data_IF_499449825768
#
_entry.id   IF_499449825768
#
_cell.length_a   1.000
_cell.length_b   1.000
_cell.length_c   1.000
_cell.angle_alpha   90.00
_cell.angle_beta   90.00
_cell.angle_gamma   90.00
#
_symmetry.space_group_name_H-M   'P 1'
#
loop_
_entity.id
_entity.type
_entity.pdbx_description
1 polymer ?
#
# COMPACT_ATOMS: atom_id res chain seq x y z
N UNK A 1 11.38 8.32 -17.52
CA UNK A 1 12.11 7.53 -19.23
C UNK A 1 10.34 8.18 -20.24
N UNK A 2 9.14 8.80 -19.87
CA UNK A 2 8.79 9.11 -20.65
C UNK A 2 8.66 10.67 -20.82
N UNK A 3 9.14 11.03 -20.11
CA UNK A 3 9.33 12.82 -19.83
C UNK A 3 10.28 13.34 -21.49
N UNK A 4 11.32 12.30 -22.26
CA UNK A 4 12.20 13.13 -22.66
C UNK A 4 12.33 12.52 -24.10
N UNK A 5 11.48 11.24 -24.78
CA UNK A 5 11.80 10.91 -25.63
C UNK A 5 9.98 10.78 -26.41
N UNK A 6 9.62 11.48 -27.41
CA UNK A 6 8.36 11.45 -27.71
C UNK A 6 8.30 10.26 -29.12
N UNK A 7 8.22 9.10 -28.17
CA UNK A 7 8.10 8.04 -29.41
C UNK A 7 6.56 7.24 -28.96
N UNK A 8 5.48 7.08 -29.17
CA UNK A 8 4.73 6.63 -28.74
C UNK A 8 4.63 5.09 -28.35
N UNK A 9 5.60 4.42 -29.01
CA UNK A 9 5.63 2.66 -29.15
C UNK A 9 6.16 2.80 -27.73
N UNK A 10 7.47 3.47 -27.60
CA UNK A 10 8.45 3.22 -26.00
C UNK A 10 7.26 3.88 -24.86
N UNK A 11 6.62 4.83 -25.27
CA UNK A 11 5.42 5.26 -24.11
C UNK A 11 3.91 4.28 -23.72
N UNK A 12 3.77 2.86 -24.85
CA UNK A 12 2.93 2.16 -24.77
C UNK A 12 3.50 0.99 -23.69
N UNK A 13 5.02 0.91 -24.03
CA UNK A 13 5.34 -0.46 -23.49
C UNK A 13 5.74 0.34 -21.95
N UNK A 14 6.39 1.33 -21.61
CA UNK A 14 6.80 1.97 -20.14
C UNK A 14 5.33 2.17 -19.37
N UNK A 15 4.15 2.02 -20.48
CA UNK A 15 2.89 2.37 -19.61
C UNK A 15 2.29 1.17 -18.99
N UNK A 16 2.44 0.03 -20.23
CA UNK A 16 2.46 -1.47 -19.61
C UNK A 16 3.34 -2.12 -17.74
N UNK A 17 4.30 -1.34 -18.38
CA UNK A 17 5.51 -2.35 -17.14
C UNK A 17 5.20 -0.92 -15.86
N UNK A 18 4.77 -0.21 -15.99
CA UNK A 18 4.27 0.99 -14.95
C UNK A 18 3.15 0.48 -14.26
N UNK A 19 2.19 -0.14 -15.00
CA UNK A 19 0.94 -0.61 -14.59
C UNK A 19 1.16 -1.84 -14.05
N UNK A 20 1.92 -2.66 -14.03
CA UNK A 20 2.05 -3.90 -13.40
C UNK A 20 2.58 -3.63 -12.45
N UNK A 21 3.82 -2.78 -12.29
CA UNK A 21 4.49 -2.24 -11.11
C UNK A 21 4.01 -1.77 -10.01
N UNK A 22 2.65 -0.89 -10.47
CA UNK A 22 1.44 -0.32 -10.14
C UNK A 22 0.91 -0.98 -9.47
N UNK A 23 -0.07 -2.17 -9.56
CA UNK A 23 -0.55 -3.13 -9.29
C UNK A 23 -0.11 -4.10 -7.98
N UNK A 24 0.56 -4.25 -8.66
CA UNK A 24 1.76 -5.49 -7.58
C UNK A 24 1.94 -4.46 -6.35
N UNK A 25 2.27 -3.18 -6.41
CA UNK A 25 2.85 -2.13 -5.08
C UNK A 25 1.80 -1.81 -4.77
N UNK A 26 -0.24 -2.28 -5.06
CA UNK A 26 -0.81 -1.88 -4.07
C UNK A 26 -1.59 -3.27 -4.07
N UNK A 27 -1.74 -4.30 -4.88
CA UNK A 27 -1.65 -5.74 -3.98
C UNK A 27 -1.17 -6.24 -2.58
N UNK A 28 0.38 -6.20 -2.88
CA UNK A 28 1.46 -6.62 -1.73
C UNK A 28 0.50 -6.27 -0.35
N UNK A 29 0.40 -4.90 0.18
CA UNK A 29 0.16 -4.99 1.52
C UNK A 29 -1.41 -5.42 1.55
N UNK A 30 -2.18 -5.15 0.48
CA UNK A 30 -3.65 -6.25 1.13
C UNK A 30 -3.46 -7.35 1.21
N UNK A 31 -2.16 -7.92 0.68
CA UNK A 31 -2.04 -9.55 1.01
C UNK A 31 -1.31 -9.86 2.13
N UNK A 32 -0.75 -9.02 2.55
CA UNK A 32 0.54 -8.87 4.11
C UNK A 32 -0.17 -8.67 4.87
N UNK A 33 -1.27 -7.86 5.26
CA UNK A 33 -1.89 -7.34 6.29
C UNK A 33 -2.81 -8.46 6.87
N UNK A 34 -2.92 -9.53 6.91
CA UNK A 34 -3.45 -10.83 7.47
C UNK A 34 -3.08 -11.30 7.98
N UNK A 35 -1.34 -11.39 7.46
CA UNK A 35 -0.45 -12.12 8.13
C UNK A 35 0.56 -11.47 9.38
N UNK A 36 0.51 -10.42 9.34
CA UNK A 36 0.55 -9.45 10.24
C UNK A 36 -0.39 -9.53 11.63
N UNK A 37 -1.82 -9.61 11.24
CA UNK A 37 -3.07 -10.19 11.90
C UNK A 37 -2.65 -11.04 12.62
N UNK A 38 -2.39 -12.31 12.26
CA UNK A 38 -2.20 -13.41 12.67
C UNK A 38 -0.66 -13.68 13.82
N UNK A 39 -0.17 -13.00 13.00
CA UNK A 39 1.52 -12.67 13.78
C UNK A 39 0.91 -12.57 15.03
N UNK A 40 0.60 -11.52 15.65
CA UNK A 40 -0.02 -10.31 16.62
C UNK A 40 -1.17 -10.81 17.61
N UNK A 41 -2.00 -11.56 16.80
CA UNK A 41 -2.94 -12.69 17.08
C UNK A 41 -2.24 -13.24 18.35
N UNK A 42 -1.19 -14.28 17.63
CA UNK A 42 -0.34 -15.45 18.15
C UNK A 42 0.32 -14.90 19.52
N UNK A 43 0.97 -13.53 19.22
CA UNK A 43 1.94 -13.20 20.30
C UNK A 43 0.82 -12.35 21.53
N UNK A 44 0.00 -12.18 20.97
CA UNK A 44 -1.41 -11.54 21.84
C UNK A 44 -2.71 -12.60 21.94
N UNK A 45 -2.24 -13.38 23.27
CA UNK A 45 -3.76 -14.51 22.95
C UNK A 45 -4.65 -13.57 23.88
N UNK A 46 -4.36 -12.86 25.19
CA UNK A 46 -5.30 -12.19 25.95
C UNK A 46 -6.27 -11.35 24.52
N UNK A 47 -5.64 -10.68 23.92
CA UNK A 47 -6.06 -9.52 23.07
C UNK A 47 -6.89 -9.99 22.13
N UNK A 48 -8.41 -9.93 22.04
CA UNK A 48 -9.23 -10.59 21.19
C UNK A 48 -9.32 -9.51 19.90
N UNK A 49 -9.85 -9.37 18.92
CA UNK A 49 -11.00 -8.37 18.10
C UNK A 49 -9.88 -7.16 17.94
N UNK A 50 -8.65 -7.14 17.73
CA UNK A 50 -7.77 -6.29 17.38
C UNK A 50 -8.06 -5.80 15.63
N UNK A 51 -8.69 -7.09 14.92
CA UNK A 51 -7.97 -6.88 13.62
C UNK A 51 -8.77 -5.85 12.99
N UNK A 52 -9.98 -5.16 13.63
CA UNK A 52 -10.66 -4.70 12.91
C UNK A 52 -10.40 -3.16 13.42
N UNK A 53 -9.39 -2.69 14.35
CA UNK A 53 -8.20 -2.06 14.24
C UNK A 53 -7.39 -1.57 13.55
N UNK A 54 -6.66 -2.64 12.76
CA UNK A 54 -5.46 -2.83 11.87
C UNK A 54 -6.03 -2.29 10.64
N UNK A 55 -7.21 -3.11 10.33
CA UNK A 55 -7.64 -2.75 9.15
C UNK A 55 -8.40 -1.58 8.57
N UNK A 56 -9.10 -0.56 10.07
CA UNK A 56 -9.65 0.44 10.07
C UNK A 56 -8.33 1.30 9.90
N UNK A 57 -7.35 1.08 10.80
CA UNK A 57 -6.27 2.12 10.58
C UNK A 57 -5.25 2.01 9.07
N UNK A 58 -5.05 1.57 8.43
CA UNK A 58 -4.56 0.89 7.38
C UNK A 58 -5.25 1.63 6.46
N UNK A 59 -6.74 1.44 6.26
CA UNK A 59 -7.49 2.11 5.13
C UNK A 59 -7.53 3.54 5.44
N UNK A 60 -7.81 4.05 6.69
CA UNK A 60 -7.84 5.48 7.01
C UNK A 60 -6.30 6.12 6.48
N UNK A 61 -5.07 5.70 6.97
CA UNK A 61 -3.95 6.36 6.53
C UNK A 61 -4.11 6.12 5.06
N UNK A 62 -3.78 5.01 4.43
CA UNK A 62 -4.44 5.25 2.73
C UNK A 62 -4.93 6.15 2.36
N UNK A 63 -6.14 6.68 2.68
CA UNK A 63 -7.32 7.46 2.17
C UNK A 63 -6.46 9.00 2.83
N UNK A 64 -5.82 9.50 4.04
CA UNK A 64 -5.44 10.27 4.67
C UNK A 64 -4.46 10.85 3.66
N UNK A 65 -2.94 9.78 3.23
CA UNK A 65 -2.25 10.10 2.42
C UNK A 65 -2.78 10.30 1.05
N UNK A 66 -3.71 9.70 0.34
CA UNK A 66 -4.07 10.10 -0.84
C UNK A 66 -4.45 11.37 -0.94
N UNK A 67 -5.36 11.68 0.28
CA UNK A 67 -5.76 13.20 0.12
C UNK A 67 -4.70 14.76 0.51
N UNK A 68 -3.46 13.99 1.67
CA UNK A 68 -2.47 14.84 1.77
C UNK A 68 -1.80 15.01 0.16
N UNK A 69 -1.22 13.88 -0.55
CA UNK A 69 -1.05 13.62 -1.50
C UNK A 69 -1.69 14.51 -2.82
N UNK A 70 -2.38 14.76 -2.92
CA UNK A 70 -3.76 15.66 -3.86
C UNK A 70 -3.21 16.98 -3.14
N UNK A 71 -3.85 17.54 -2.32
CA UNK A 71 -3.22 18.77 -1.40
C UNK A 71 -2.20 19.45 -1.97
N UNK A 72 -0.80 18.50 -1.16
CA UNK A 72 0.34 18.97 -1.41
C UNK A 72 0.45 19.10 -3.17
N UNK A 73 0.26 17.94 -3.98
CA UNK A 73 0.38 18.20 -5.46
C UNK A 73 -0.39 19.50 -5.95
N UNK A 74 -1.54 19.97 -5.40
CA UNK A 74 -2.13 20.83 -5.67
C UNK A 74 -1.58 22.81 -5.69
N UNK A 75 -1.14 22.44 -4.27
CA UNK A 75 0.06 23.65 -3.71
C UNK A 75 0.86 23.56 -4.72
N UNK A 76 2.29 22.66 -4.47
CA UNK A 76 2.91 22.52 -5.40
C UNK A 76 2.41 23.12 -6.93
N UNK A 77 1.83 23.01 -7.49
CA UNK A 77 1.10 23.69 -9.02
C UNK A 77 0.57 25.19 -8.58
N UNK A 78 -0.08 25.65 -7.71
CA UNK A 78 -0.43 27.13 -7.73
C UNK A 78 1.02 27.70 -7.24
N UNK A 79 2.30 27.66 -6.77
CA UNK A 79 3.11 27.96 -6.41
C UNK A 79 4.38 28.06 -7.86
N UNK A 80 4.25 26.94 -8.85
CA UNK A 80 4.33 27.22 -10.43
C UNK A 80 3.89 28.50 -11.19
N UNK A 81 2.84 28.75 -10.44
CA UNK A 81 1.92 30.00 -11.21
C UNK A 81 0.86 29.05 -12.18
N UNK A 82 0.06 27.63 -12.13
CA UNK A 82 -0.83 27.57 -12.42
C UNK A 82 -1.96 28.14 -12.98
N UNK A 83 -2.38 28.25 -13.73
CA UNK A 83 -3.94 29.34 -13.94
C UNK A 83 -5.30 28.53 -14.73
N UNK A 84 -5.66 28.66 -13.98
CA UNK A 84 -6.91 27.61 -14.32
C UNK A 84 -8.00 27.85 -15.16
N UNK A 85 -7.55 27.28 -17.26
CA UNK A 85 -8.14 28.16 -18.08
C UNK A 85 -7.46 28.98 -19.30
N UNK A 86 -6.03 28.96 -18.31
CA UNK A 86 -5.39 29.89 -19.48
C UNK A 86 -4.79 28.85 -20.81
N UNK A 87 -4.79 29.07 -22.15
CA UNK A 87 -4.40 28.35 -23.37
C UNK A 87 -2.58 28.01 -23.59
N UNK A 88 -2.61 28.89 -22.77
CA UNK A 88 -0.90 28.31 -22.28
C UNK A 88 -0.36 28.69 -21.35
N UNK A 89 -0.19 27.57 -20.43
CA UNK A 89 0.09 27.52 -19.32
C UNK A 89 1.96 27.49 -19.04
N UNK A 90 2.67 28.30 -18.02
CA UNK A 90 3.79 28.31 -17.98
C UNK A 90 4.78 27.35 -18.02
N UNK A 91 6.06 27.83 -18.40
CA UNK A 91 7.36 26.16 -18.47
C UNK A 91 7.50 25.81 -17.10
N UNK A 92 7.13 26.22 -16.17
CA UNK A 92 7.42 25.70 -14.76
C UNK A 92 6.45 24.62 -14.36
N UNK A 93 5.34 25.01 -14.25
CA UNK A 93 3.85 24.35 -14.23
C UNK A 93 4.14 22.66 -15.12
N UNK A 94 4.85 22.97 -16.42
CA UNK A 94 4.99 21.28 -17.05
C UNK A 94 6.41 20.76 -16.16
N UNK A 95 7.32 21.07 -16.09
CA UNK A 95 8.18 20.63 -14.78
C UNK A 95 7.73 20.21 -13.96
N UNK A 96 7.20 21.07 -12.54
CA UNK A 96 6.32 20.48 -11.75
C UNK A 96 5.65 19.38 -12.03
N UNK A 97 4.68 19.67 -12.65
CA UNK A 97 3.66 17.89 -13.06
C UNK A 97 4.62 16.83 -13.66
N UNK A 98 5.75 16.94 -14.62
CA UNK A 98 6.78 16.09 -14.92
C UNK A 98 7.03 15.38 -13.30
N UNK A 99 7.82 16.50 -12.41
CA UNK A 99 8.66 15.63 -11.43
C UNK A 99 7.29 15.44 -10.19
N UNK A 100 6.38 15.38 -10.29
CA UNK A 100 5.09 15.19 -9.29
C UNK A 100 4.64 13.98 -9.66
N UNK A 101 4.63 13.42 -11.27
CA UNK A 101 3.73 12.39 -11.77
C UNK A 101 4.86 11.01 -12.18
N UNK A 102 6.27 11.58 -12.20
CA UNK A 102 7.16 10.83 -12.73
C UNK A 102 8.30 10.38 -11.46
N UNK A 103 9.13 11.37 -10.79
CA UNK A 103 10.14 11.07 -9.66
C UNK A 103 9.72 10.82 -8.59
N UNK A 104 8.57 11.28 -7.78
CA UNK A 104 7.99 11.28 -7.09
C UNK A 104 7.24 9.65 -6.15
N UNK A 105 6.43 9.22 -7.33
CA UNK A 105 5.68 8.27 -7.65
C UNK A 105 7.31 6.99 -7.36
N UNK A 106 8.47 7.18 -8.35
CA UNK A 106 9.21 6.15 -8.02
C UNK A 106 9.67 6.08 -6.63
N UNK A 107 10.64 7.24 -6.22
CA UNK A 107 10.78 7.60 -5.06
C UNK A 107 10.01 6.90 -3.92
N UNK A 108 8.91 6.98 -3.81
CA UNK A 108 8.11 6.48 -2.97
C UNK A 108 7.88 4.63 -2.77
N UNK A 109 7.94 4.17 -4.25
CA UNK A 109 8.08 2.55 -4.84
C UNK A 109 9.51 2.24 -4.46
N UNK A 110 10.62 2.76 -4.82
CA UNK A 110 11.79 2.53 -3.93
C UNK A 110 11.70 2.02 -2.85
N UNK A 111 11.42 3.64 -1.56
CA UNK A 111 11.27 3.45 -0.14
C UNK A 111 10.32 1.99 0.00
N UNK A 112 9.05 1.95 -0.35
CA UNK A 112 8.19 0.95 -0.37
C UNK A 112 8.96 -0.70 -0.35
N UNK A 113 9.56 -0.75 -1.50
CA UNK A 113 10.23 -1.94 -1.91
C UNK A 113 11.41 -2.03 -0.76
N UNK A 114 12.36 -0.99 -0.53
CA UNK A 114 13.32 -1.27 0.49
C UNK A 114 12.55 -1.59 1.88
N UNK A 115 11.53 -1.08 2.50
CA UNK A 115 10.84 -1.54 3.61
C UNK A 115 10.68 -3.17 3.43
N UNK A 116 10.04 -3.34 2.24
CA UNK A 116 9.32 -4.66 1.70
C UNK A 116 10.63 -5.95 1.98
N UNK A 117 11.82 -5.69 1.71
CA UNK A 117 13.18 -6.15 1.67
C UNK A 117 13.38 -6.31 2.74
N UNK A 118 13.88 -5.23 3.91
CA UNK A 118 13.67 -5.82 4.88
C UNK A 118 12.84 -6.56 6.47
N UNK A 119 11.59 -6.31 5.63
CA UNK A 119 10.52 -7.44 6.13
C UNK A 119 11.08 -8.46 6.96
N UNK A 120 10.27 -8.70 8.05
CA UNK A 120 10.90 -10.15 9.07
C UNK A 120 10.09 -11.76 8.39
N UNK A 121 8.58 -11.24 8.17
CA UNK A 121 7.82 -12.55 7.88
C UNK A 121 7.93 -13.30 6.28
N UNK A 122 9.00 -14.41 6.80
CA UNK A 122 9.64 -15.21 5.66
C UNK A 122 8.24 -16.36 5.31
N UNK A 123 8.30 -17.46 4.25
CA UNK A 123 7.51 -17.91 4.20
C UNK A 123 6.99 -19.56 4.97
N UNK A 124 8.06 -19.37 6.05
CA UNK A 124 8.24 -20.06 6.98
C UNK A 124 7.58 -19.94 7.84
N UNK A 125 7.81 -18.47 8.42
CA UNK A 125 7.08 -17.96 9.42
C UNK A 125 5.42 -18.05 9.30
N UNK A 126 5.23 -17.67 8.10
CA UNK A 126 3.83 -17.89 7.48
C UNK A 126 3.04 -19.07 7.91
N UNK A 127 3.89 -20.27 7.19
CA UNK A 127 3.40 -21.59 7.42
C UNK A 127 3.18 -21.70 8.85
N UNK A 128 4.03 -21.58 9.79
CA UNK A 128 3.88 -21.66 11.34
C UNK A 128 2.23 -20.96 11.70
N UNK A 129 2.37 -19.82 11.64
CA UNK A 129 1.31 -19.21 12.09
C UNK A 129 0.17 -19.76 11.35
N UNK A 130 -0.04 -19.70 10.46
CA UNK A 130 -1.38 -20.62 10.12
C UNK A 130 -1.53 -21.84 10.72
N UNK A 131 -0.80 -22.81 10.91
CA UNK A 131 -0.75 -24.16 11.51
C UNK A 131 -1.18 -23.79 13.29
N UNK A 132 -0.50 -23.10 13.75
CA UNK A 132 -0.88 -22.44 15.39
C UNK A 132 -2.11 -22.05 15.45
N UNK A 133 -2.67 -21.19 14.48
CA UNK A 133 -4.48 -20.62 14.50
C UNK A 133 -5.31 -21.82 14.13
N UNK A 134 -4.84 -22.59 13.14
CA UNK A 134 -5.93 -23.70 12.86
C UNK A 134 -5.54 -24.69 14.68
N UNK A 135 -5.01 -25.04 14.87
CA UNK A 135 -5.04 -25.58 16.20
C UNK A 135 -5.87 -24.76 16.93
N UNK A 136 -5.32 -23.20 17.90
CA UNK A 136 -6.44 -22.49 18.38
C UNK A 136 -7.42 -22.52 18.25
N UNK A 137 -7.68 -22.81 16.70
CA UNK A 137 -9.40 -22.57 16.39
C UNK A 137 -10.41 -23.88 16.85
N UNK A 138 -9.29 -25.16 17.10
CA UNK A 138 -9.65 -26.66 16.99
C UNK A 138 -10.05 -26.57 18.33
N UNK A 139 -9.14 -25.79 19.28
CA UNK A 139 -9.24 -26.00 20.81
C UNK A 139 -10.68 -25.19 21.10
N UNK A 140 -10.51 -23.91 20.31
CA UNK A 140 -12.00 -23.54 21.06
C UNK A 140 -13.33 -23.84 20.50
N UNK A 141 -13.42 -24.68 19.26
CA UNK A 141 -14.42 -25.00 18.80
C UNK A 141 -14.50 -26.90 20.42
N UNK A 142 -13.36 -27.45 20.43
CA UNK A 142 -13.97 -28.86 21.58
C UNK A 142 -14.43 -27.92 22.49
N UNK A 143 -13.79 -26.79 23.18
CA UNK A 143 -14.18 -26.08 24.40
C UNK A 143 -15.60 -25.05 24.34
N UNK A 144 -15.65 -24.97 23.18
CA UNK A 144 -17.51 -24.34 22.91
C UNK A 144 -18.33 -26.03 23.07
N UNK A 145 -18.23 -27.03 21.97
CA UNK A 145 -18.50 -28.25 22.22
C UNK A 145 -19.28 -28.51 23.58
N UNK A 146 -18.04 -28.62 24.41
CA UNK A 146 -18.12 -28.90 25.92
C UNK A 146 -19.01 -27.87 27.03
N UNK A 147 -18.82 -26.75 26.50
CA UNK A 147 -19.52 -25.95 26.95
C UNK A 147 -20.89 -25.70 26.81
N UNK A 148 -21.75 -26.72 25.72
CA UNK A 148 -22.86 -26.44 25.43
C UNK A 148 -23.54 -28.01 26.00
N UNK A 149 -22.96 -28.60 26.55
CA UNK A 149 -23.03 -30.20 26.81
C UNK A 149 -23.56 -30.11 28.39
N UNK A 150 -23.18 -28.95 29.02
CA UNK A 150 -23.81 -28.92 31.00
C UNK A 150 -24.71 -28.19 30.69
#
# INVERSE_FOLDING_TARGET
>A
MLVFIPNLVVAYFVAVSSGLSVAASLLLPWSMLPDVVDDFRLTNPFCKGHEAIFYSFYVFFTKFAAGVSLGVSTLCLQFAGYNNGACRQPAPVVYTLKLLIGVAPVAFIVTGLLILLLYPINEDVRLRNRVQLEELRCVELINGHLRGKV
#
